data_IF_102806645341
#
_entry.id   IF_102806645341
#
_cell.length_a   1.000
_cell.length_b   1.000
_cell.length_c   1.000
_cell.angle_alpha   90.00
_cell.angle_beta   90.00
_cell.angle_gamma   90.00
#
_symmetry.space_group_name_H-M   'P 1'
#
loop_
_entity.id
_entity.type
_entity.pdbx_description
1 polymer ?
#
# COMPACT_ATOMS: atom_id res chain seq x y z
N UNK A 1 -3.24 -2.39 20.35
CA UNK A 1 -2.35 -3.44 19.37
C UNK A 1 -0.50 -2.48 20.31
N UNK A 2 0.45 -3.69 21.04
CA UNK A 2 1.76 -2.99 21.24
C UNK A 2 2.54 -2.84 19.83
N UNK A 3 3.70 -2.02 19.91
CA UNK A 3 4.12 -1.91 18.57
C UNK A 3 5.17 -2.74 18.37
N UNK A 4 4.81 -4.16 18.74
CA UNK A 4 6.14 -5.43 18.21
C UNK A 4 5.22 -6.19 18.24
N UNK A 5 3.88 -6.27 18.09
CA UNK A 5 2.53 -7.80 18.26
C UNK A 5 2.31 -7.45 16.57
N UNK A 6 2.35 -8.75 16.61
CA UNK A 6 2.19 -9.57 15.34
C UNK A 6 0.71 -10.67 14.83
N UNK A 7 -0.47 -9.85 14.30
CA UNK A 7 -1.46 -10.72 14.46
C UNK A 7 -1.20 -11.66 13.03
N UNK A 8 -1.75 -13.19 13.35
CA UNK A 8 -2.16 -14.61 12.67
C UNK A 8 -2.76 -14.42 12.03
N UNK A 9 -4.28 -14.56 11.07
CA UNK A 9 -4.63 -14.63 11.17
C UNK A 9 -5.11 -15.75 10.00
N UNK A 10 -5.44 -17.21 9.94
CA UNK A 10 -5.56 -17.92 9.15
C UNK A 10 -7.49 -18.19 8.70
N UNK A 11 -7.39 -18.63 7.16
CA UNK A 11 -8.54 -18.74 6.91
C UNK A 11 -8.34 -18.33 5.25
N UNK A 12 -9.76 -19.01 4.59
CA UNK A 12 -9.71 -18.70 2.55
C UNK A 12 -10.68 -18.08 2.34
N UNK A 13 -11.29 -17.04 3.03
CA UNK A 13 -12.16 -16.18 2.73
C UNK A 13 -11.39 -14.74 3.23
N UNK A 14 -10.76 -14.28 2.01
CA UNK A 14 -9.37 -12.71 2.49
C UNK A 14 -10.86 -11.81 3.00
N UNK A 15 -11.92 -11.25 2.77
CA UNK A 15 -12.45 -9.93 3.12
C UNK A 15 -12.88 -10.51 4.56
N UNK A 16 -13.39 -11.66 5.30
CA UNK A 16 -13.54 -11.85 6.70
C UNK A 16 -12.31 -11.78 7.67
N UNK A 17 -11.22 -12.28 6.52
CA UNK A 17 -9.62 -12.42 7.28
C UNK A 17 -9.44 -11.16 7.42
N UNK A 18 -9.11 -9.86 6.60
CA UNK A 18 -9.44 -8.30 6.70
C UNK A 18 -9.61 -7.69 7.86
N UNK A 19 -11.25 -8.42 8.12
CA UNK A 19 -12.15 -7.47 8.94
C UNK A 19 -11.42 -7.66 10.13
N UNK A 20 -11.53 -9.28 10.47
CA UNK A 20 -10.77 -9.74 11.65
C UNK A 20 -9.20 -9.33 12.07
N UNK A 21 -8.31 -8.75 11.30
CA UNK A 21 -7.11 -8.70 11.39
C UNK A 21 -7.43 -7.04 11.77
N UNK A 22 -8.22 -6.42 11.37
CA UNK A 22 -8.51 -4.92 11.77
C UNK A 22 -9.29 -4.90 13.13
N UNK A 23 -9.87 -5.43 13.42
CA UNK A 23 -10.61 -6.07 15.06
C UNK A 23 -9.75 -6.24 16.02
N UNK A 24 -8.95 -7.05 15.34
CA UNK A 24 -8.05 -8.20 16.74
C UNK A 24 -7.16 -6.78 16.78
N UNK A 25 -6.15 -5.46 15.86
CA UNK A 25 -5.49 -4.43 15.81
C UNK A 25 -6.50 -3.38 16.54
N UNK A 26 -7.52 -3.21 16.80
CA UNK A 26 -8.33 -2.53 17.12
C UNK A 26 -8.19 -0.93 16.36
N UNK A 27 -8.54 -1.09 14.70
CA UNK A 27 -7.10 -0.07 14.03
C UNK A 27 -8.41 1.21 14.18
N UNK A 28 -9.60 1.21 14.30
CA UNK A 28 -10.43 2.25 14.18
C UNK A 28 -10.31 2.97 15.20
N UNK A 29 -9.86 2.72 16.63
CA UNK A 29 -9.44 3.14 18.03
C UNK A 29 -7.67 3.78 17.50
N UNK A 30 -6.92 3.07 17.19
CA UNK A 30 -5.44 3.77 16.49
C UNK A 30 -5.77 4.94 15.58
N UNK A 31 -6.42 4.92 14.44
CA UNK A 31 -6.62 5.80 13.74
C UNK A 31 -7.61 6.85 14.54
N UNK A 32 -7.96 6.89 15.01
CA UNK A 32 -8.74 7.73 15.87
C UNK A 32 -9.61 8.92 15.50
N UNK A 33 -9.18 9.96 14.58
CA UNK A 33 -10.30 10.89 14.28
C UNK A 33 -10.46 10.48 12.63
N UNK A 34 -12.50 10.52 12.58
CA UNK A 34 -12.70 10.02 11.28
C UNK A 34 -12.45 10.79 10.40
N UNK A 35 -11.74 12.38 10.25
CA UNK A 35 -11.83 12.96 9.33
C UNK A 35 -10.51 12.28 8.91
N UNK A 36 -9.44 12.19 9.14
CA UNK A 36 -8.01 11.69 8.80
C UNK A 36 -8.26 11.20 7.37
N UNK A 37 -7.29 11.78 6.31
CA UNK A 37 -7.29 10.84 5.10
C UNK A 37 -6.70 9.34 4.97
N UNK A 38 -7.12 8.40 5.00
CA UNK A 38 -6.59 7.52 5.30
C UNK A 38 -6.44 6.67 3.69
N UNK A 39 -5.05 5.87 3.18
CA UNK A 39 -4.10 5.39 2.35
C UNK A 39 -4.51 3.97 2.53
N UNK A 40 -5.25 3.32 1.56
CA UNK A 40 -4.45 1.91 0.96
C UNK A 40 -3.89 1.48 0.71
N UNK A 41 -2.23 0.99 0.77
CA UNK A 41 -0.97 0.95 -0.16
C UNK A 41 -1.42 -0.76 -0.44
N UNK A 42 -1.90 -1.60 -1.40
CA UNK A 42 -1.90 -2.69 -1.91
C UNK A 42 -0.56 -2.54 -2.50
N UNK A 43 0.23 -4.35 -2.66
CA UNK A 43 0.91 -4.01 -4.00
C UNK A 43 0.13 -4.74 -5.01
N UNK A 44 0.73 -3.71 -6.04
CA UNK A 44 0.00 -3.80 -7.39
C UNK A 44 1.34 -3.55 -8.60
N UNK A 45 2.30 -4.16 -8.01
CA UNK A 45 3.10 -4.49 -8.94
C UNK A 45 3.07 -4.68 -10.86
N UNK A 46 2.35 -5.02 -11.12
CA UNK A 46 1.97 -5.90 -12.61
C UNK A 46 0.93 -6.20 -12.94
N UNK A 47 -0.03 -6.15 -14.03
CA UNK A 47 -0.84 -5.90 -14.64
C UNK A 47 -1.43 -7.88 -14.95
N UNK A 48 -1.29 -8.48 -13.45
CA UNK A 48 -1.81 -9.75 -13.71
C UNK A 48 -2.58 -9.85 -12.14
N UNK A 49 -3.63 -11.30 -12.65
CA UNK A 49 -4.54 -11.24 -11.45
C UNK A 49 -4.09 -11.87 -10.60
N UNK A 50 -4.62 -11.60 -8.92
CA UNK A 50 -4.30 -11.87 -7.52
C UNK A 50 -3.62 -13.42 -7.28
N UNK A 51 -4.54 -14.15 -8.00
CA UNK A 51 -4.17 -15.77 -7.91
C UNK A 51 -2.84 -16.20 -8.92
N UNK A 52 -1.99 -15.29 -9.23
CA UNK A 52 -0.97 -15.51 -8.96
C UNK A 52 0.19 -15.23 -7.91
N UNK A 53 -0.18 -14.82 -7.33
CA UNK A 53 0.75 -14.04 -6.04
C UNK A 53 1.42 -13.24 -6.16
N UNK A 54 0.99 -12.30 -7.06
CA UNK A 54 1.87 -11.01 -7.49
C UNK A 54 1.33 -9.70 -6.96
N UNK A 55 0.12 -9.94 -6.89
CA UNK A 55 -0.70 -8.78 -6.07
C UNK A 55 -1.68 -9.25 -5.18
N UNK A 56 -1.50 -8.18 -4.63
CA UNK A 56 -2.99 -7.87 -3.25
C UNK A 56 -4.18 -8.27 -3.64
N UNK A 57 -4.97 -9.48 -3.15
CA UNK A 57 -6.52 -9.40 -3.71
C UNK A 57 -7.24 -8.39 -2.70
N UNK A 58 -8.01 -8.26 -4.19
CA UNK A 58 -9.34 -6.98 -4.22
C UNK A 58 -10.33 -7.18 -3.11
N UNK A 59 -10.65 -8.51 -2.57
CA UNK A 59 -11.18 -9.12 -1.12
C UNK A 59 -10.52 -8.74 -0.21
N UNK A 60 -9.54 -8.72 -0.02
CA UNK A 60 -8.73 -7.93 1.43
C UNK A 60 -9.10 -6.51 1.19
N UNK A 61 -8.58 -6.04 0.36
CA UNK A 61 -9.62 -4.38 0.05
C UNK A 61 -10.58 -3.79 0.64
N UNK A 62 -11.74 -4.77 -0.05
CA UNK A 62 -12.96 -5.20 0.31
C UNK A 62 -13.63 -5.41 1.81
N UNK A 63 -12.44 -5.80 2.59
CA UNK A 63 -12.75 -6.00 3.76
C UNK A 63 -12.38 -5.20 5.05
N UNK A 64 -11.00 -4.65 4.53
CA UNK A 64 -10.23 -3.45 5.21
C UNK A 64 -11.20 -2.02 5.04
N UNK A 65 -11.80 -2.01 3.71
CA UNK A 65 -13.16 -0.53 3.49
C UNK A 65 -13.91 -1.01 4.14
N UNK A 66 -14.82 -2.04 4.32
CA UNK A 66 -16.10 -2.35 4.79
C UNK A 66 -15.72 -1.84 6.69
N UNK A 67 -14.55 -2.38 6.97
CA UNK A 67 -14.47 -2.23 8.35
C UNK A 67 -13.92 -0.48 8.53
N UNK A 68 -13.74 0.01 7.86
CA UNK A 68 -13.22 1.14 8.15
C UNK A 68 -14.83 1.97 7.74
N UNK A 69 -15.53 2.02 7.10
CA UNK A 69 -17.03 2.61 6.98
C UNK A 69 -17.94 2.02 7.85
N UNK A 70 -17.88 0.76 8.47
CA UNK A 70 -18.24 0.50 9.43
C UNK A 70 -18.37 0.89 10.73
N UNK A 71 -17.17 1.70 10.61
CA UNK A 71 -16.55 2.54 11.68
C UNK A 71 -16.39 4.13 11.66
N UNK A 72 -17.25 4.25 10.39
CA UNK A 72 -17.53 6.01 10.38
C UNK A 72 -16.03 6.82 9.64
N UNK A 73 -14.96 5.93 8.82
CA UNK A 73 -14.53 6.90 8.25
C UNK A 73 -15.02 6.61 6.93
N UNK A 74 -15.17 7.72 5.94
CA UNK A 74 -15.29 8.09 4.85
C UNK A 74 -14.36 8.77 3.79
N UNK A 75 -12.98 8.94 4.50
CA UNK A 75 -12.01 9.67 3.69
C UNK A 75 -11.17 8.55 3.78
N UNK A 76 -11.30 7.79 2.85
CA UNK A 76 -10.50 6.42 2.60
C UNK A 76 -10.15 6.68 0.57
N UNK A 77 -8.98 6.38 0.81
CA UNK A 77 -8.36 6.09 -0.79
C UNK A 77 -7.59 4.66 -0.94
N UNK A 78 -7.66 4.25 -1.86
CA UNK A 78 -6.48 3.21 -2.48
C UNK A 78 -5.53 3.93 -3.57
N UNK A 79 -4.34 3.80 -3.22
CA UNK A 79 -3.20 4.08 -3.84
C UNK A 79 -2.18 3.33 -4.55
N UNK A 80 -1.35 3.48 -5.22
CA UNK A 80 -0.44 2.49 -5.92
C UNK A 80 0.67 3.27 -6.91
N UNK A 81 1.90 2.78 -7.57
CA UNK A 81 2.48 3.15 -8.70
C UNK A 81 3.15 1.51 -8.81
N UNK A 82 2.64 1.05 -10.35
CA UNK A 82 3.12 0.03 -10.70
C UNK A 82 4.31 -0.16 -10.66
N UNK A 83 5.31 -1.02 -10.86
CA UNK A 83 6.61 -1.34 -11.49
C UNK A 83 7.09 -0.40 -12.97
N UNK A 84 8.24 0.18 -13.40
CA UNK A 84 7.83 1.33 -14.02
C UNK A 84 8.24 0.41 -15.56
N UNK A 85 8.30 -1.20 -15.68
CA UNK A 85 7.55 -1.77 -17.13
C UNK A 85 6.39 -1.95 -17.31
N UNK A 86 5.62 -1.54 -16.28
CA UNK A 86 4.02 -1.78 -16.41
C UNK A 86 3.24 -0.36 -16.33
N UNK A 87 1.87 -0.62 -16.61
CA UNK A 87 1.19 0.75 -16.44
C UNK A 87 -0.31 0.32 -15.16
N UNK A 88 0.14 1.26 -13.96
CA UNK A 88 -0.37 0.97 -13.02
C UNK A 88 -2.60 1.05 -13.46
N UNK A 89 -2.38 1.64 -14.09
CA UNK A 89 -4.12 1.26 -14.97
C UNK A 89 -4.51 0.26 -15.40
N UNK A 90 -3.55 -0.37 -15.51
CA UNK A 90 -3.67 -1.64 -16.18
C UNK A 90 -3.75 -3.10 -15.19
N UNK A 91 -3.11 -2.97 -14.23
CA UNK A 91 -2.67 -3.45 -12.99
C UNK A 91 -4.00 -3.53 -12.11
N UNK A 92 -4.30 -2.24 -11.87
CA UNK A 92 -5.88 -2.00 -11.09
C UNK A 92 -7.14 -2.53 -11.83
N UNK A 93 -7.53 -2.44 -13.39
CA UNK A 93 -8.03 -3.54 -13.74
C UNK A 93 -8.27 -5.21 -13.53
N UNK A 94 -6.73 -5.28 -13.96
CA UNK A 94 -6.33 -7.09 -13.71
C UNK A 94 -6.44 -7.42 -12.23
N UNK A 95 -6.22 -6.49 -11.53
CA UNK A 95 -6.63 -7.10 -10.04
C UNK A 95 -8.05 -7.01 -9.50
N UNK A 96 -8.69 -6.79 -10.72
CA UNK A 96 -10.57 -6.13 -9.85
C UNK A 96 -10.56 -4.86 -9.11
N UNK A 97 -9.82 -3.95 -9.02
CA UNK A 97 -9.90 -3.13 -8.05
C UNK A 97 -11.32 -1.49 -8.55
N UNK A 98 -11.20 -2.08 -9.72
CA UNK A 98 -12.31 -1.22 -10.46
C UNK A 98 -13.78 -1.19 -10.20
N UNK A 99 -14.03 -3.15 -9.10
CA UNK A 99 -15.04 -3.28 -8.99
C UNK A 99 -15.09 -2.56 -7.92
N UNK A 100 -14.37 -2.97 -6.82
CA UNK A 100 -14.28 -2.46 -5.50
C UNK A 100 -14.04 -0.46 -5.39
N UNK A 101 -13.35 -0.24 -5.61
CA UNK A 101 -13.89 1.11 -5.90
C UNK A 101 -15.23 1.72 -6.26
N UNK A 102 -15.99 0.83 -7.75
CA UNK A 102 -17.33 1.04 -7.50
C UNK A 102 -18.27 1.08 -6.84
N UNK A 103 -18.16 -0.43 -6.24
CA UNK A 103 -18.74 -1.12 -5.34
C UNK A 103 -18.64 -0.19 -3.67
N UNK A 104 -17.75 0.29 -3.34
CA UNK A 104 -17.53 0.86 -1.74
C UNK A 104 -17.29 2.63 -2.49
N UNK A 105 -17.73 3.04 -3.54
CA UNK A 105 -17.68 4.57 -3.69
C UNK A 105 -15.84 4.93 -3.01
N UNK A 106 -14.76 4.43 -3.03
CA UNK A 106 -13.72 4.63 -2.86
C UNK A 106 -12.70 5.01 -3.88
N UNK A 107 -12.16 6.59 -4.34
CA UNK A 107 -11.18 6.68 -5.29
C UNK A 107 -10.07 5.69 -5.52
N UNK A 108 -9.26 5.49 -6.54
CA UNK A 108 -8.21 5.28 -6.73
C UNK A 108 -7.18 6.23 -7.29
N UNK A 109 -5.57 6.35 -7.02
CA UNK A 109 -4.79 7.37 -6.92
C UNK A 109 -3.80 6.23 -7.83
N UNK A 110 -3.40 6.90 -9.33
CA UNK A 110 -2.28 6.48 -10.10
C UNK A 110 -1.05 7.32 -9.15
N UNK A 111 -0.57 6.57 -8.53
CA UNK A 111 0.58 7.57 -8.54
C UNK A 111 2.11 7.33 -9.31
N UNK A 112 2.00 6.64 -10.53
CA UNK A 112 2.87 6.62 -11.45
C UNK A 112 2.58 8.16 -12.64
N UNK A 113 0.96 8.76 -12.23
CA UNK A 113 0.72 10.24 -12.93
C UNK A 113 0.95 11.16 -11.70
N UNK A 114 1.38 11.54 -10.64
CA UNK A 114 1.41 11.83 -9.22
C UNK A 114 2.84 12.82 -9.72
N UNK A 115 2.68 13.98 -8.76
CA UNK A 115 3.97 15.11 -8.66
C UNK A 115 4.36 14.61 -7.60
N UNK A 116 5.47 15.19 -7.22
CA UNK A 116 6.51 14.72 -6.06
C UNK A 116 7.22 15.71 -5.39
N UNK A 117 7.73 15.50 -4.36
CA UNK A 117 8.74 16.52 -3.74
C UNK A 117 10.13 15.21 -2.91
N UNK A 118 11.10 16.00 -2.97
CA UNK A 118 12.34 15.54 -2.46
C UNK A 118 12.45 16.05 -0.93
N UNK A 119 12.67 14.65 -0.22
CA UNK A 119 13.03 14.56 1.13
C UNK A 119 13.94 14.42 1.96
N UNK A 120 14.48 14.67 2.90
CA UNK A 120 15.78 13.92 3.00
C UNK A 120 15.48 12.62 4.12
N UNK A 121 15.56 11.88 3.54
CA UNK A 121 15.43 9.97 4.29
C UNK A 121 16.76 9.46 5.16
N UNK A 122 16.84 10.29 6.31
CA UNK A 122 18.52 9.49 7.06
C UNK A 122 19.21 10.04 6.20
N UNK A 123 19.50 11.18 5.50
CA UNK A 123 20.65 12.01 5.11
C UNK A 123 20.49 11.15 3.42
N UNK A 124 19.85 10.66 2.46
CA UNK A 124 19.30 10.40 1.31
C UNK A 124 18.20 11.42 0.84
N UNK A 125 18.75 11.51 -0.04
CA UNK A 125 17.57 12.53 -1.29
C UNK A 125 16.82 11.76 -1.34
N UNK A 126 15.62 11.85 -1.20
CA UNK A 126 14.61 10.59 -2.07
C UNK A 126 12.75 11.52 -2.32
N UNK A 127 13.15 11.37 -3.30
CA UNK A 127 11.36 11.53 -4.15
C UNK A 127 10.57 10.97 -3.87
N UNK A 128 9.48 11.91 -3.16
CA UNK A 128 8.12 11.33 -2.81
C UNK A 128 6.85 11.59 -3.31
N UNK A 129 5.94 10.85 -3.66
CA UNK A 129 4.63 11.50 -4.43
C UNK A 129 3.94 12.11 -3.07
N UNK A 130 3.08 13.28 -3.96
CA UNK A 130 2.63 14.21 -2.89
C UNK A 130 1.71 13.94 -2.40
N UNK A 131 0.42 12.44 -3.19
CA UNK A 131 -1.10 12.16 -2.70
C UNK A 131 -0.05 11.09 -1.50
N UNK A 132 0.66 10.33 -1.88
CA UNK A 132 1.34 9.88 -0.91
C UNK A 132 1.47 10.41 0.36
N UNK A 133 2.55 11.59 0.34
CA UNK A 133 3.08 12.15 1.36
C UNK A 133 1.98 12.99 2.16
N UNK A 134 0.31 13.13 1.71
CA UNK A 134 -0.39 14.04 2.09
C UNK A 134 -1.29 13.54 3.46
N UNK A 135 -1.17 11.62 3.25
CA UNK A 135 -2.03 11.21 4.06
C UNK A 135 -1.46 11.20 5.34
N UNK A 136 -2.84 11.21 6.53
CA UNK A 136 -2.97 11.15 7.53
C UNK A 136 -2.68 10.22 8.28
N UNK A 137 -2.95 8.38 7.52
CA UNK A 137 -2.77 7.19 8.45
C UNK A 137 -2.57 6.36 6.69
N UNK A 138 -1.62 5.74 6.75
CA UNK A 138 -1.51 4.34 5.82
C UNK A 138 -1.67 3.04 6.19
N UNK A 139 -2.51 2.24 5.35
CA UNK A 139 -2.85 0.64 5.72
C UNK A 139 -1.93 0.25 4.42
N UNK A 140 -0.45 -0.22 4.68
CA UNK A 140 0.39 -0.81 3.65
C UNK A 140 0.06 -2.59 3.61
N UNK A 141 -0.02 -2.70 2.09
CA UNK A 141 -0.94 -4.09 2.56
C UNK A 141 0.14 -4.96 1.31
N UNK A 142 1.03 -5.56 1.84
CA UNK A 142 1.96 -6.36 0.95
C UNK A 142 1.67 -7.21 0.51
N UNK A 143 2.09 -8.04 -0.17
CA UNK A 143 2.21 -9.70 -0.55
C UNK A 143 3.90 -10.20 -0.15
N UNK A 144 3.75 -10.95 0.69
CA UNK A 144 4.86 -11.81 0.91
C UNK A 144 5.36 -12.77 -0.49
N UNK A 145 6.52 -12.24 -1.03
CA UNK A 145 6.67 -13.31 -1.94
C UNK A 145 8.50 -13.37 -2.45
N UNK A 146 8.60 -14.19 -3.16
CA UNK A 146 10.13 -14.14 -3.35
C UNK A 146 10.73 -12.89 -4.42
N UNK A 147 11.59 -12.43 -4.86
CA UNK A 147 12.22 -11.15 -5.39
C UNK A 147 13.57 -11.66 -6.16
N UNK A 148 13.36 -11.68 -6.90
CA UNK A 148 15.07 -12.05 -7.83
C UNK A 148 16.33 -11.08 -6.80
N UNK A 149 15.85 -9.69 -6.82
CA UNK A 149 17.47 -8.72 -6.46
C UNK A 149 17.17 -8.61 -4.30
N UNK A 150 16.26 -8.61 -4.09
CA UNK A 150 16.14 -8.20 -2.74
C UNK A 150 15.77 -9.63 -2.14
N UNK A 151 15.73 -10.50 -2.64
CA UNK A 151 15.84 -11.90 -2.10
C UNK A 151 13.94 -11.95 -1.73
N UNK A 152 13.62 -11.54 -0.73
CA UNK A 152 12.14 -10.97 -0.56
C UNK A 152 11.54 -9.63 -0.67
N UNK A 153 10.07 -10.05 -1.36
CA UNK A 153 9.16 -8.58 -0.73
C UNK A 153 8.27 -8.20 -0.03
N UNK A 154 8.17 -7.72 1.01
CA UNK A 154 6.95 -7.54 2.15
C UNK A 154 6.95 -5.84 1.69
N UNK A 155 6.67 -5.41 3.40
CA UNK A 155 6.25 -4.26 3.41
C UNK A 155 7.17 -3.21 2.59
N UNK A 156 8.16 -3.35 3.64
CA UNK A 156 9.56 -2.17 3.38
C UNK A 156 9.58 -1.84 2.02
N UNK A 157 10.02 -2.63 1.08
CA UNK A 157 9.74 -3.23 -0.64
C UNK A 157 8.12 -2.43 -1.27
N UNK A 158 7.33 -2.67 -0.28
CA UNK A 158 5.71 -2.74 -0.71
C UNK A 158 5.79 -1.03 -0.89
N UNK A 159 6.90 -0.01 -0.30
CA UNK A 159 6.74 1.01 -0.02
C UNK A 159 7.70 2.19 -1.42
N UNK A 160 8.39 0.67 -2.35
CA UNK A 160 8.29 1.48 -3.39
C UNK A 160 7.65 2.06 -4.51
N UNK A 161 6.09 2.30 -4.34
CA UNK A 161 4.85 2.17 -5.15
C UNK A 161 4.43 3.45 -5.31
N UNK A 162 5.45 4.13 -3.86
CA UNK A 162 4.87 5.63 -3.62
C UNK A 162 5.90 6.67 -3.77
N UNK A 163 6.72 5.97 -4.34
CA UNK A 163 8.02 7.25 -5.51
C UNK A 163 7.41 6.97 -6.93
N UNK A 164 7.99 8.38 -7.81
CA UNK A 164 8.15 8.37 -8.91
C UNK A 164 8.65 7.43 -9.82
N UNK A 165 8.15 7.05 -10.67
CA UNK A 165 9.38 5.73 -11.71
C UNK A 165 10.82 6.42 -11.78
N UNK A 166 10.93 8.06 -12.25
CA UNK A 166 12.29 8.30 -12.29
C UNK A 166 13.20 7.84 -10.83
N UNK A 167 12.42 7.90 -9.66
CA UNK A 167 13.62 7.26 -8.31
C UNK A 167 13.31 5.72 -8.23
N UNK A 168 12.17 4.89 -8.79
CA UNK A 168 12.15 3.81 -8.91
C UNK A 168 13.42 3.21 -9.83
N UNK A 169 13.65 3.63 -10.79
CA UNK A 169 14.85 3.35 -11.75
C UNK A 169 16.20 3.85 -11.03
N UNK A 170 16.67 5.11 -10.27
CA UNK A 170 17.26 5.19 -9.73
C UNK A 170 17.54 4.36 -8.68
N UNK A 171 16.61 4.06 -7.70
CA UNK A 171 17.14 3.02 -6.87
C UNK A 171 17.18 1.57 -7.41
N UNK A 172 17.38 0.92 -8.81
CA UNK A 172 17.78 -0.24 -9.18
C UNK A 172 18.95 0.17 -9.45
N UNK A 173 19.46 1.45 -10.12
CA UNK A 173 20.87 1.67 -10.26
C UNK A 173 22.02 2.22 -9.18
N UNK A 174 21.73 2.14 -7.89
CA UNK A 174 22.12 2.24 -6.60
C UNK A 174 22.26 0.40 -5.79
N UNK A 175 21.32 0.02 -6.44
CA UNK A 175 21.40 -1.42 -5.73
C UNK A 175 20.08 -0.98 -4.33
N UNK A 176 19.10 -2.28 -4.26
CA UNK A 176 17.69 -1.85 -3.90
C UNK A 176 17.70 -1.92 -2.38
N UNK A 177 18.52 -2.84 -1.74
CA UNK A 177 18.77 -3.04 -0.13
C UNK A 177 18.75 -1.44 0.73
N UNK A 178 19.92 -0.20 0.07
CA UNK A 178 19.82 0.85 1.03
C UNK A 178 18.85 1.57 0.73
N UNK A 179 18.68 2.03 -0.89
CA UNK A 179 17.78 3.24 -0.80
C UNK A 179 16.14 2.69 -0.46
N UNK A 180 15.64 1.37 -0.02
CA UNK A 180 14.45 0.81 0.23
C UNK A 180 14.43 1.02 1.90
N UNK A 181 15.75 1.26 2.29
CA UNK A 181 15.46 1.37 3.76
C UNK A 181 15.75 2.70 4.31
N UNK A 182 16.80 3.47 3.35
CA UNK A 182 15.95 4.84 3.44
C UNK A 182 14.78 5.73 3.16
N UNK A 183 14.26 5.46 2.37
CA UNK A 183 12.25 5.60 1.92
C UNK A 183 11.96 5.53 3.12
N UNK A 184 11.72 4.30 3.73
CA UNK A 184 10.90 4.03 5.11
C UNK A 184 11.55 4.82 6.08
N UNK A 185 12.46 5.30 6.06
CA UNK A 185 12.33 6.47 7.54
C UNK A 185 11.19 7.94 6.75
N UNK A 186 10.68 8.06 5.71
CA UNK A 186 9.77 9.03 5.20
C UNK A 186 8.72 8.21 4.37
N UNK A 187 8.55 7.03 4.04
CA UNK A 187 7.29 6.75 4.05
C UNK A 187 6.55 6.07 4.56
N UNK A 188 4.88 6.84 5.18
CA UNK A 188 4.32 6.60 6.19
C UNK A 188 3.99 4.96 6.37
N UNK A 189 3.81 3.92 7.32
CA UNK A 189 3.40 3.05 7.80
C UNK A 189 2.87 3.41 9.12
N UNK A 190 1.49 2.83 9.11
CA UNK A 190 0.75 3.13 10.26
C UNK A 190 0.44 1.42 10.97
N UNK A 191 -0.24 0.75 9.86
CA UNK A 191 -0.77 -0.35 9.77
C UNK A 191 0.22 -0.93 8.73
N UNK A 192 0.86 -2.22 8.89
CA UNK A 192 0.68 -3.07 8.14
C UNK A 192 0.27 -4.96 7.96
#
# INVERSE_FOLDING_TARGET
>A
MEKNDIILIHGTNYKVMAKKVMEAANIAEDIGDKKKKIALKPNLVTAKAPSSGATTHSELLAGVIEYLQEHGFENITIMEGSWVGDRTGEAFRAAGYDMVCARYHVPFVDLQRDTWKEYDAAGMKIKLCDQAASVDYMINMPVLKGHCQTTVTCALKNNKGVIPNQEKRHFHTMGLHKPIAHLNTIARNDFI
#
